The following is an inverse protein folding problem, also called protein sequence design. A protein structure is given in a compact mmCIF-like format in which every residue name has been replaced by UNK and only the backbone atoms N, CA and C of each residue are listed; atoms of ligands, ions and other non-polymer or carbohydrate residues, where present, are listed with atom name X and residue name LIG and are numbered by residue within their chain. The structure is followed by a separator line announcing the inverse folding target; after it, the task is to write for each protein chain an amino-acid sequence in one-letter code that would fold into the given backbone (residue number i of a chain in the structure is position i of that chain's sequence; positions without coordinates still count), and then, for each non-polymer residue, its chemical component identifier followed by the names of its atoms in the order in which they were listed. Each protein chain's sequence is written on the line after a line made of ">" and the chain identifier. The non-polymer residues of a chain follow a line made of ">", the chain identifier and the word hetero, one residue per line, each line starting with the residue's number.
data_IF_098059025904
#
_entry.id   IF_098059025904
#
_cell.length_a   1.000
_cell.length_b   1.000
_cell.length_c   1.000
_cell.angle_alpha   90.00
_cell.angle_beta   90.00
_cell.angle_gamma   90.00
#
_symmetry.space_group_name_H-M   'P 1'
#
loop_
_entity.id
_entity.type
_entity.pdbx_description
1 polymer ?
#
# COMPACT_ATOMS: atom_id res chain seq x y z
N UNK A 1 -21.35 20.74 -3.26
CA UNK A 1 -20.28 20.55 -3.56
C UNK A 1 -19.40 19.26 -3.11
N UNK A 2 -18.51 19.26 -4.00
CA UNK A 2 -18.15 17.71 -3.57
C UNK A 2 -16.71 17.94 -2.67
N UNK A 3 -16.28 17.23 -1.43
CA UNK A 3 -15.26 17.43 -0.42
C UNK A 3 -14.49 16.10 -0.62
N UNK A 4 -13.39 15.90 -0.98
CA UNK A 4 -12.74 14.67 -1.05
C UNK A 4 -11.75 15.02 0.11
N UNK A 5 -11.75 13.21 0.74
CA UNK A 5 -11.19 12.97 1.74
C UNK A 5 -10.09 12.12 1.32
N UNK A 6 -8.55 12.63 1.77
CA UNK A 6 -7.08 12.22 1.23
C UNK A 6 -6.30 11.75 2.60
N UNK A 7 -5.38 11.46 2.45
CA UNK A 7 -4.43 10.90 4.04
C UNK A 7 -3.19 12.16 3.66
N UNK A 8 -3.06 12.71 4.51
CA UNK A 8 -2.09 13.71 4.93
C UNK A 8 -0.53 13.42 4.92
N UNK A 9 0.23 14.53 4.63
CA UNK A 9 1.81 14.04 4.64
C UNK A 9 1.78 13.75 5.91
N UNK A 10 1.63 13.90 6.43
CA UNK A 10 1.83 13.77 8.34
C UNK A 10 1.66 12.51 8.73
N UNK A 11 0.23 12.21 8.11
CA UNK A 11 -0.34 10.70 8.31
C UNK A 11 0.84 9.91 7.64
N UNK A 12 1.22 10.27 5.78
CA UNK A 12 1.54 9.26 5.48
C UNK A 12 2.82 8.82 5.60
N UNK A 13 3.91 10.15 6.36
CA UNK A 13 4.96 9.45 7.23
C UNK A 13 5.21 8.60 8.33
N UNK A 14 4.26 8.64 9.06
CA UNK A 14 3.65 7.58 10.06
C UNK A 14 3.76 6.57 9.77
N UNK A 15 3.26 6.21 8.72
CA UNK A 15 2.90 5.28 7.93
C UNK A 15 4.33 4.22 7.33
N UNK A 16 5.27 5.12 6.75
CA UNK A 16 6.04 4.70 6.08
C UNK A 16 7.14 4.68 6.94
N UNK A 17 7.09 5.47 8.29
CA UNK A 17 8.15 5.35 9.02
C UNK A 17 7.92 4.15 9.95
N UNK A 18 6.74 3.57 10.25
CA UNK A 18 6.41 2.24 11.10
C UNK A 18 6.65 1.09 10.17
N UNK A 19 6.61 0.89 8.84
CA UNK A 19 7.00 0.06 8.29
C UNK A 19 8.56 -0.12 8.09
N UNK A 20 8.75 1.21 7.53
CA UNK A 20 10.69 0.75 8.00
C UNK A 20 10.89 0.29 8.78
N UNK A 21 10.63 0.72 10.10
CA UNK A 21 11.04 0.41 11.47
C UNK A 21 11.00 -1.19 11.62
N UNK A 22 9.65 -1.82 10.99
CA UNK A 22 9.37 -3.20 10.95
C UNK A 22 10.40 -4.19 10.23
N UNK A 23 10.27 -3.56 8.65
CA UNK A 23 11.59 -3.59 7.60
C UNK A 23 12.86 -4.28 8.55
N UNK A 24 13.26 -2.77 9.05
CA UNK A 24 14.83 -2.83 9.61
C UNK A 24 15.40 -3.71 10.52
N UNK A 25 14.35 -4.35 10.97
CA UNK A 25 14.40 -5.69 12.28
C UNK A 25 15.00 -6.59 11.37
N UNK A 26 15.60 -6.81 10.52
CA UNK A 26 15.80 -7.75 9.23
C UNK A 26 16.86 -6.74 8.48
N UNK A 27 17.88 -6.23 8.07
CA UNK A 27 18.87 -5.03 7.53
C UNK A 27 19.21 -5.91 6.52
N UNK A 28 18.93 -6.88 6.57
CA UNK A 28 19.88 -7.80 5.23
C UNK A 28 19.05 -7.93 3.96
N UNK A 29 17.45 -7.72 4.51
CA UNK A 29 16.47 -8.01 3.20
C UNK A 29 16.16 -6.22 3.51
N UNK A 30 16.19 -5.40 2.43
CA UNK A 30 16.11 -4.26 2.76
C UNK A 30 15.19 -3.90 1.49
N UNK A 31 13.93 -3.53 1.40
CA UNK A 31 13.02 -3.25 1.01
C UNK A 31 12.77 -1.64 1.07
N UNK A 32 11.59 -1.24 0.10
CA UNK A 32 10.98 0.09 -0.02
C UNK A 32 9.56 0.33 0.17
N UNK A 33 9.33 1.06 0.73
CA UNK A 33 7.72 1.64 1.15
C UNK A 33 7.04 2.40 0.40
N UNK A 34 5.88 2.83 -0.09
CA UNK A 34 5.64 4.27 -0.30
C UNK A 34 4.26 4.27 -0.57
N UNK A 35 3.80 5.86 0.38
CA UNK A 35 2.42 5.74 0.99
C UNK A 35 1.93 6.79 -0.21
N UNK A 36 0.46 6.22 -1.00
CA UNK A 36 -0.09 8.03 -2.16
C UNK A 36 -1.25 8.23 -1.42
N UNK A 37 -1.77 9.60 -2.19
CA UNK A 37 -2.78 9.44 -1.82
C UNK A 37 -4.40 8.77 -2.30
N UNK A 38 -5.74 9.39 -2.35
CA UNK A 38 -6.72 8.21 -3.12
C UNK A 38 -7.01 8.57 -4.05
N UNK A 39 -6.14 9.22 -5.09
CA UNK A 39 -6.11 9.13 -6.77
C UNK A 39 -4.43 8.13 -6.79
N UNK A 40 -3.90 7.47 -5.98
CA UNK A 40 -2.56 6.94 -6.57
C UNK A 40 -1.54 8.03 -6.38
N UNK A 41 -1.44 9.26 -6.01
CA UNK A 41 -0.34 9.96 -6.18
C UNK A 41 0.72 10.23 -5.08
N UNK A 42 1.80 9.88 -5.51
CA UNK A 42 2.68 9.70 -4.36
C UNK A 42 2.82 10.89 -3.12
N UNK A 43 2.62 10.53 -1.76
CA UNK A 43 2.74 11.41 -0.70
C UNK A 43 4.60 11.36 -0.57
N UNK A 44 4.51 9.88 0.05
CA UNK A 44 5.69 9.77 0.94
C UNK A 44 6.15 8.38 0.31
N UNK A 45 7.77 8.35 0.59
CA UNK A 45 8.06 7.08 0.04
C UNK A 45 9.75 7.08 1.31
N UNK A 46 10.05 5.79 1.48
CA UNK A 46 11.26 5.79 1.78
C UNK A 46 11.87 4.42 0.91
N UNK A 47 13.12 3.96 0.76
CA UNK A 47 13.91 2.85 0.34
C UNK A 47 15.26 2.85 1.49
N UNK A 48 15.05 1.67 1.67
CA UNK A 48 16.19 1.35 2.69
C UNK A 48 17.65 0.97 2.00
N UNK A 49 18.72 1.47 2.78
CA UNK A 49 20.45 0.98 2.25
C UNK A 49 19.96 -0.27 1.68
N UNK A 50 20.65 -0.24 0.43
CA UNK A 50 20.82 -1.68 -0.41
C UNK A 50 19.77 -2.25 -0.99
N UNK A 51 18.59 -1.33 -0.59
CA UNK A 51 17.17 -1.96 -1.96
C UNK A 51 17.11 -1.72 -3.20
N UNK A 52 17.03 -2.65 -4.19
CA UNK A 52 17.21 -2.47 -5.56
C UNK A 52 16.22 -1.13 -6.25
N UNK A 53 16.24 -0.78 -7.01
CA UNK A 53 15.19 0.02 -7.50
C UNK A 53 14.09 -0.25 -8.03
N UNK A 54 13.96 -1.46 -8.52
CA UNK A 54 12.85 -2.27 -8.76
C UNK A 54 11.90 -2.45 -7.45
N UNK A 55 12.55 -2.32 -6.38
CA UNK A 55 11.95 -1.97 -5.47
C UNK A 55 11.02 -1.27 -4.92
N UNK A 56 11.67 -0.25 -4.98
CA UNK A 56 11.15 0.94 -4.95
C UNK A 56 9.73 0.88 -5.99
N UNK A 57 10.07 0.92 -7.49
CA UNK A 57 9.16 1.01 -8.13
C UNK A 57 7.86 0.07 -7.98
N UNK A 58 8.51 -0.94 -7.59
CA UNK A 58 7.12 -1.94 -7.23
C UNK A 58 6.31 -1.50 -6.17
N UNK A 59 6.94 -1.37 -4.75
CA UNK A 59 6.05 -0.74 -4.05
C UNK A 59 5.64 0.88 -3.67
N UNK A 60 5.53 1.54 -4.80
CA UNK A 60 4.93 2.54 -5.37
C UNK A 60 3.88 1.57 -6.53
N UNK A 61 4.23 1.14 -7.40
CA UNK A 61 2.90 0.39 -8.45
C UNK A 61 1.52 0.07 -7.25
N UNK A 62 2.04 -1.32 -6.45
CA UNK A 62 1.61 -1.85 -5.12
C UNK A 62 0.50 -0.59 -4.44
N UNK A 63 1.21 0.65 -4.26
CA UNK A 63 0.05 1.84 -3.69
C UNK A 63 -0.58 2.10 -4.29
N UNK A 64 -0.22 2.78 -5.73
CA UNK A 64 -1.14 2.84 -6.42
C UNK A 64 -2.38 1.87 -7.20
N UNK A 65 -1.98 1.25 -6.90
CA UNK A 65 -3.22 -0.04 -7.74
C UNK A 65 -4.18 -0.45 -6.24
N UNK A 66 -3.88 -0.54 -5.38
CA UNK A 66 -4.52 -0.29 -3.94
C UNK A 66 -5.60 0.94 -3.97
N UNK A 67 -4.77 2.30 -4.17
CA UNK A 67 -5.76 3.34 -3.67
C UNK A 67 -6.48 3.30 -5.31
N UNK A 68 -5.90 3.17 -6.59
CA UNK A 68 -7.10 3.24 -7.48
C UNK A 68 -8.02 2.18 -7.57
N UNK A 69 -7.91 0.76 -7.41
CA UNK A 69 -8.90 0.08 -7.65
C UNK A 69 -9.85 0.02 -6.13
N UNK A 70 -9.37 0.14 -5.10
CA UNK A 70 -9.81 0.53 -3.64
C UNK A 70 -10.12 -0.67 -3.41
N UNK A 71 -8.96 -1.10 -3.15
CA UNK A 71 -8.85 -2.80 -2.37
C UNK A 71 -7.71 -3.19 -1.80
N UNK A 72 -7.59 -4.16 -1.10
CA UNK A 72 -6.41 -4.96 -0.66
C UNK A 72 -6.00 -5.62 -1.86
N UNK A 73 -4.50 -5.64 -2.15
CA UNK A 73 -4.10 -6.32 -3.53
C UNK A 73 -4.26 -7.99 -3.44
N UNK A 74 -4.13 -8.57 -2.59
CA UNK A 74 -4.02 -10.01 -1.96
C UNK A 74 -5.46 -10.37 -2.50
N UNK A 75 -6.30 -9.29 -1.96
CA UNK A 75 -8.09 -10.01 -2.15
C UNK A 75 -8.23 -9.59 -3.83
N UNK A 76 -7.67 -8.64 -4.08
CA UNK A 76 -7.67 -8.03 -5.33
C UNK A 76 -6.97 -9.38 -6.53
N UNK A 77 -5.98 -10.01 -5.75
CA UNK A 77 -5.09 -10.91 -6.80
C UNK A 77 -5.87 -12.37 -6.61
N UNK A 78 -6.72 -12.71 -5.79
CA UNK A 78 -7.42 -14.21 -5.41
C UNK A 78 -8.72 -13.65 -6.45
N UNK A 79 -9.30 -12.56 -6.54
CA UNK A 79 -10.64 -12.31 -6.91
C UNK A 79 -10.21 -12.35 -8.70
N UNK A 80 -9.10 -11.89 -9.34
CA UNK A 80 -9.00 -11.64 -10.65
C UNK A 80 -8.69 -13.31 -11.12
N UNK A 81 -7.79 -14.21 -10.02
CA UNK A 81 -7.34 -15.86 -10.66
C UNK A 81 -9.10 -16.29 -10.98
N UNK A 82 -9.61 -16.00 -9.38
CA UNK A 82 -11.20 -16.87 -9.69
C UNK A 82 -12.24 -16.71 -10.81
N UNK A 83 -12.18 -15.07 -11.37
CA UNK A 83 -12.82 -15.01 -12.54
C UNK A 83 -11.69 -15.11 -13.89
N UNK A 84 -10.63 -15.61 -13.86
CA UNK A 84 -9.77 -15.42 -15.02
C UNK A 84 -9.46 -14.75 -15.85
N UNK A 85 -9.50 -13.89 -15.29
CA UNK A 85 -8.98 -12.13 -15.80
C UNK A 85 -7.48 -11.48 -15.35
N UNK A 86 -7.17 -11.64 -16.37
CA UNK A 86 -5.35 -11.06 -16.07
C UNK A 86 -5.59 -9.09 -16.03
N UNK A 87 -4.41 -8.65 -15.20
CA UNK A 87 -4.59 -7.28 -14.85
C UNK A 87 -4.35 -6.32 -15.93
N UNK A 88 -3.17 -7.05 -16.46
CA UNK A 88 -2.39 -6.19 -17.94
C UNK A 88 -3.04 -6.68 -18.95
N UNK A 89 -4.29 -7.97 -19.47
CA UNK A 89 -4.85 -7.45 -20.39
C UNK A 89 -6.05 -6.72 -20.40
N UNK A 90 -6.37 -6.26 -18.78
CA UNK A 90 -7.71 -5.65 -18.31
C UNK A 90 -7.32 -4.30 -18.07
N UNK A 91 -6.44 -3.92 -17.76
CA UNK A 91 -5.69 -2.48 -17.27
C UNK A 91 -4.50 -2.02 -17.73
N UNK A 92 -3.44 -2.81 -17.78
CA UNK A 92 -2.00 -2.62 -18.10
C UNK A 92 -1.00 -2.15 -17.27
N UNK A 93 0.17 -1.63 -17.44
CA UNK A 93 1.03 -0.85 -16.60
C UNK A 93 0.20 0.37 -16.58
N UNK A 94 0.61 1.28 -15.04
CA UNK A 94 1.28 0.76 -13.86
C UNK A 94 0.95 -0.06 -13.24
N UNK A 95 -0.32 -0.66 -12.60
CA UNK A 95 -0.75 -1.31 -11.89
C UNK A 95 0.14 -2.98 -12.01
N UNK A 96 -0.20 -3.38 -10.71
CA UNK A 96 0.56 -4.68 -10.34
C UNK A 96 -0.74 -5.36 -9.19
N UNK A 97 -1.10 -6.76 -9.66
CA UNK A 97 -1.79 -7.21 -8.70
C UNK A 97 -0.47 -8.40 -7.79
N UNK A 98 0.54 -8.10 -7.67
CA UNK A 98 1.16 -9.17 -6.27
C UNK A 98 0.74 -8.18 -4.59
N UNK A 99 0.81 -8.56 -4.16
CA UNK A 99 0.00 -8.31 -2.69
C UNK A 99 1.38 -7.74 -2.03
N UNK A 100 0.89 -7.14 -1.19
CA UNK A 100 1.97 -6.19 -0.43
C UNK A 100 1.48 -4.58 -0.77
N UNK A 101 0.13 -4.72 -0.67
CA UNK A 101 -0.49 -2.93 -1.22
C UNK A 101 -1.63 -2.79 -0.46
N UNK A 102 -1.97 -2.10 0.60
CA UNK A 102 -3.36 -2.06 1.48
C UNK A 102 -3.78 -0.57 1.25
N UNK A 103 -5.12 -0.79 1.50
CA UNK A 103 -6.12 0.91 1.44
C UNK A 103 -5.90 1.08 2.68
N UNK A 104 -5.65 2.67 2.91
CA UNK A 104 -5.65 2.73 3.87
C UNK A 104 -7.23 3.46 4.63
N UNK A 105 -8.11 2.52 5.79
CA UNK A 105 -8.85 2.56 5.29
C UNK A 105 -9.22 2.31 7.45
N UNK A 106 -10.58 2.35 7.49
CA UNK A 106 -10.74 1.08 8.78
C UNK A 106 -10.59 0.23 8.43
N UNK A 107 -10.62 -1.07 9.34
CA UNK A 107 -11.37 -2.38 9.43
C UNK A 107 -12.55 -2.76 8.80
N UNK A 108 -12.44 -3.78 7.69
CA UNK A 108 -13.62 -4.18 7.24
C UNK A 108 -14.46 -2.88 6.41
N UNK A 109 -13.48 -1.70 6.29
CA UNK A 109 -14.14 -1.07 4.96
C UNK A 109 -14.35 -1.77 3.37
N UNK A 110 -15.31 -1.53 2.88
CA UNK A 110 -15.72 -2.93 1.50
C UNK A 110 -14.21 -2.21 0.41
N UNK A 111 -14.25 -2.97 -0.52
CA UNK A 111 -13.95 -2.70 -1.55
C UNK A 111 -14.72 -1.32 -2.14
N UNK A 112 -13.87 -0.67 -3.18
CA UNK A 112 -14.73 0.64 -4.04
C UNK A 112 -15.26 1.49 -3.16
N UNK A 113 -15.43 1.90 -1.73
CA UNK A 113 -15.63 2.51 -0.79
C UNK A 113 -15.42 3.64 -0.98
N UNK A 114 -15.69 5.04 -1.04
CA UNK A 114 -15.31 6.30 -0.43
C UNK A 114 -14.51 6.64 0.29
N UNK A 115 -14.54 5.51 1.52
CA UNK A 115 -13.95 5.91 2.83
C UNK A 115 -12.43 5.29 2.47
N UNK A 116 -11.85 5.53 1.42
CA UNK A 116 -10.81 4.74 1.50
C UNK A 116 -9.60 6.22 0.81
N UNK A 117 -8.95 6.29 1.89
CA UNK A 117 -8.05 7.98 1.84
C UNK A 117 -6.72 7.77 1.20
N UNK A 118 -6.44 6.70 0.62
CA UNK A 118 -4.81 5.93 -0.47
C UNK A 118 -4.50 5.06 0.45
N UNK A 119 -3.17 4.76 0.16
CA UNK A 119 -3.20 3.28 0.09
C UNK A 119 -1.38 3.10 0.32
N UNK A 120 -0.63 2.46 1.01
CA UNK A 120 0.65 1.78 1.21
C UNK A 120 1.00 0.51 0.55
N UNK A 121 2.31 0.92 0.07
CA UNK A 121 3.03 -0.15 -0.69
C UNK A 121 4.23 -0.83 -0.43
N UNK A 122 4.51 -2.00 -0.09
CA UNK A 122 5.92 -2.46 0.17
C UNK A 122 6.34 -3.61 -0.64
N UNK A 123 7.72 -3.73 -0.71
CA UNK A 123 8.14 -4.52 -2.07
C UNK A 123 9.62 -4.73 -1.72
N UNK A 124 10.18 -5.97 -1.93
CA UNK A 124 11.52 -6.21 -1.13
C UNK A 124 11.91 -8.10 -0.93
N UNK A 125 10.62 -7.87 -0.97
CA UNK A 125 10.82 -9.81 0.16
C UNK A 125 9.79 -10.74 -0.58
N UNK A 126 9.38 -11.92 -0.28
CA UNK A 126 8.05 -12.53 -0.41
C UNK A 126 6.83 -11.65 -0.17
N UNK A 127 6.05 -12.49 -1.09
CA UNK A 127 4.44 -11.57 -1.00
C UNK A 127 4.06 -11.44 0.62
N UNK A 128 4.33 -12.57 1.64
CA UNK A 128 3.53 -12.48 2.38
C UNK A 128 4.14 -11.54 3.45
N UNK A 129 5.96 -11.47 3.48
CA UNK A 129 6.59 -10.42 4.11
C UNK A 129 6.00 -9.18 3.88
N UNK A 130 6.17 -9.16 2.74
CA UNK A 130 5.69 -7.76 2.06
C UNK A 130 4.30 -6.82 2.57
N UNK A 131 3.65 -7.72 2.62
CA UNK A 131 2.20 -7.87 3.41
C UNK A 131 2.32 -7.12 4.67
N UNK A 132 3.21 -8.26 5.42
CA UNK A 132 3.30 -7.61 6.82
C UNK A 132 3.86 -6.00 6.91
N UNK A 133 4.71 -6.23 6.42
CA UNK A 133 5.55 -4.52 6.36
C UNK A 133 4.88 -3.39 6.38
N UNK A 134 4.23 -3.68 5.22
CA UNK A 134 2.56 -2.65 4.35
C UNK A 134 1.57 -2.56 5.68
N UNK A 135 1.41 -3.63 6.16
CA UNK A 135 0.80 -3.71 7.03
C UNK A 135 0.85 -3.02 8.92
N UNK A 136 2.17 -3.32 8.99
CA UNK A 136 2.37 -2.33 10.11
C UNK A 136 2.94 -1.02 10.06
N UNK A 137 2.98 -0.19 8.58
CA UNK A 137 2.49 1.16 8.46
C UNK A 137 1.00 1.29 8.45
N UNK A 138 0.14 0.47 7.89
CA UNK A 138 -1.30 0.39 7.83
C UNK A 138 -1.88 1.34 9.30
N UNK A 139 -1.40 0.03 10.23
CA UNK A 139 -1.83 0.07 11.85
C UNK A 139 -1.63 1.20 12.24
N UNK A 140 -0.47 1.94 12.58
CA UNK A 140 0.39 3.19 12.78
C UNK A 140 -0.61 3.87 12.73
N UNK A 141 -1.03 4.04 10.70
CA UNK A 141 -1.53 5.62 10.59
C UNK A 141 -3.26 5.35 10.93
N UNK A 142 -3.76 3.92 11.33
CA UNK A 142 -5.30 3.95 11.49
C UNK A 142 -5.01 4.06 13.14
N UNK A 143 -4.29 4.21 14.07
CA UNK A 143 -3.91 4.25 15.39
C UNK A 143 -4.20 5.85 15.24
N UNK A 144 -3.87 6.79 14.84
CA UNK A 144 -3.97 8.47 14.25
C UNK A 144 -5.20 8.80 14.14
N UNK A 145 -6.12 7.92 12.78
CA UNK A 145 -7.02 8.50 12.16
C UNK A 145 -7.84 7.89 12.95
N UNK A 146 -7.91 6.77 13.16
CA UNK A 146 -9.00 6.30 13.98
C UNK A 146 -8.94 5.67 15.53
N UNK A 147 -8.38 6.63 16.39
CA UNK A 147 -7.90 6.00 17.89
C UNK A 147 -9.48 5.06 18.16
N UNK A 148 -9.18 4.19 18.90
CA UNK A 148 -9.79 3.79 20.02
C UNK A 148 -9.46 4.49 21.04
N UNK A 149 -11.07 4.14 21.77
CA UNK A 149 -12.05 5.12 22.55
C UNK A 149 -11.16 4.35 23.90
#
# INVERSE_FOLDING_TARGET
>A
MYDRKTVSLEVAKIGVEAAIKEASKIPDKPMAVAVVDDRGELICFERMDGAQKLFGDMAFRKALTAAQFRRDLREFYEHLIEIEVSLSDAWGSPYTMIPGGLPIAKDGTLPFSMDIYGAIGASGRYMDEDELIAKAGLKAMQKVLWPSE
#
